data_IF_951692980358
#
_entry.id   IF_951692980358
#
_cell.length_a   1.000
_cell.length_b   1.000
_cell.length_c   1.000
_cell.angle_alpha   90.00
_cell.angle_beta   90.00
_cell.angle_gamma   90.00
#
_symmetry.space_group_name_H-M   'P 1'
#
loop_
_entity.id
_entity.type
_entity.pdbx_description
1 polymer ?
#
# COMPACT_ATOMS: atom_id res chain seq x y z
N UNK A 1 0.27 -37.15 26.12
CA UNK A 1 1.86 -36.24 25.46
C UNK A 1 1.07 -35.30 24.70
N UNK A 2 0.99 -34.45 24.01
CA UNK A 2 -0.10 -34.23 22.43
C UNK A 2 2.18 -33.80 22.28
N UNK A 3 2.26 -34.23 20.74
CA UNK A 3 3.49 -34.57 20.15
C UNK A 3 3.44 -32.40 19.85
N UNK A 4 4.21 -31.64 20.87
CA UNK A 4 4.26 -30.37 20.23
C UNK A 4 4.99 -30.40 18.89
N UNK A 5 3.81 -29.26 18.10
CA UNK A 5 4.63 -29.57 16.87
C UNK A 5 5.76 -28.88 16.53
N UNK A 6 7.09 -29.34 15.79
CA UNK A 6 8.39 -28.83 15.41
C UNK A 6 7.93 -26.88 15.45
N UNK A 7 8.86 -25.83 15.86
CA UNK A 7 8.40 -24.84 15.92
C UNK A 7 8.29 -24.94 13.97
N UNK A 8 7.88 -23.16 14.12
CA UNK A 8 8.40 -22.53 12.51
C UNK A 8 9.16 -22.16 12.53
N UNK A 9 10.27 -21.67 13.34
CA UNK A 9 11.30 -21.13 12.75
C UNK A 9 12.02 -21.53 14.51
N UNK A 10 13.79 -21.30 14.21
CA UNK A 10 14.67 -21.04 15.53
C UNK A 10 14.07 -19.84 16.35
N UNK A 11 14.44 -20.46 17.66
CA UNK A 11 14.19 -20.19 19.36
C UNK A 11 14.28 -18.83 18.95
N UNK A 12 15.40 -18.22 18.43
CA UNK A 12 16.24 -16.65 18.14
C UNK A 12 15.09 -15.37 17.07
N UNK A 13 14.79 -16.74 16.30
CA UNK A 13 14.26 -15.79 15.29
C UNK A 13 12.62 -15.93 15.28
N UNK A 14 12.03 -16.94 16.29
CA UNK A 14 10.77 -16.90 15.76
C UNK A 14 10.01 -15.49 16.41
N UNK A 15 10.74 -15.03 17.13
CA UNK A 15 10.33 -13.50 18.30
C UNK A 15 10.74 -12.28 17.25
N UNK A 16 12.26 -12.26 16.80
CA UNK A 16 13.02 -11.32 16.26
C UNK A 16 11.97 -10.87 14.83
N UNK A 17 11.87 -11.98 14.09
CA UNK A 17 11.13 -11.88 12.47
C UNK A 17 9.84 -11.44 12.91
N UNK A 18 8.75 -11.86 13.43
CA UNK A 18 7.80 -11.19 13.45
C UNK A 18 7.52 -9.83 14.21
N UNK A 19 8.54 -9.82 15.19
CA UNK A 19 8.93 -7.93 15.99
C UNK A 19 9.40 -6.81 14.40
N UNK A 20 10.17 -7.60 13.31
CA UNK A 20 10.77 -6.70 12.48
C UNK A 20 9.82 -6.74 11.64
N UNK A 21 9.03 -7.91 11.27
CA UNK A 21 7.95 -7.47 10.17
C UNK A 21 7.11 -6.44 10.63
N UNK A 22 6.46 -6.56 11.66
CA UNK A 22 5.55 -5.59 12.60
C UNK A 22 5.63 -4.12 13.02
N UNK A 23 7.41 -4.43 12.79
CA UNK A 23 7.56 -2.55 12.64
C UNK A 23 7.59 -2.38 11.37
N UNK A 24 8.13 -3.06 10.27
CA UNK A 24 8.39 -2.81 9.22
C UNK A 24 6.68 -2.56 8.63
N UNK A 25 6.05 -3.12 8.91
CA UNK A 25 4.10 -2.56 8.45
C UNK A 25 3.66 -1.72 8.82
N UNK A 26 4.09 -1.59 10.36
CA UNK A 26 3.37 -0.30 10.82
C UNK A 26 4.39 0.82 10.02
N UNK A 27 5.62 1.11 10.11
CA UNK A 27 5.90 2.10 9.26
C UNK A 27 5.39 1.73 7.71
N UNK A 28 5.34 1.63 7.35
CA UNK A 28 4.88 1.88 5.82
C UNK A 28 3.06 1.74 5.49
N UNK A 29 2.53 1.36 6.61
CA UNK A 29 0.92 1.59 6.49
C UNK A 29 0.49 3.01 7.78
N UNK A 30 0.71 3.37 8.19
CA UNK A 30 1.18 4.31 8.98
C UNK A 30 1.84 5.79 8.04
N UNK A 31 2.76 5.67 7.49
CA UNK A 31 3.02 6.44 6.72
C UNK A 31 2.26 6.78 5.31
N UNK A 32 2.62 5.45 5.01
CA UNK A 32 1.76 6.15 3.56
C UNK A 32 -0.19 6.34 3.74
N UNK A 33 -0.59 6.22 4.93
CA UNK A 33 -1.70 7.06 5.33
C UNK A 33 -1.73 8.09 5.75
N UNK A 34 -0.76 8.89 6.08
CA UNK A 34 -0.44 9.80 6.33
C UNK A 34 -0.09 11.06 5.42
N UNK A 35 0.56 10.37 4.21
CA UNK A 35 0.97 11.06 3.19
C UNK A 35 -0.13 11.09 2.18
N UNK A 36 -1.02 9.79 2.09
CA UNK A 36 -2.24 9.89 1.17
C UNK A 36 -3.37 10.53 1.94
N UNK A 37 -3.59 10.80 3.37
CA UNK A 37 -4.67 11.05 3.75
C UNK A 37 -6.00 10.03 4.14
N UNK A 38 -7.13 10.38 4.50
CA UNK A 38 -7.75 9.16 4.73
C UNK A 38 -8.49 8.66 3.12
N UNK A 39 -8.76 9.75 2.16
CA UNK A 39 -9.05 9.58 1.38
C UNK A 39 -8.72 9.07 0.06
N UNK A 40 -7.09 9.64 -0.04
CA UNK A 40 -6.26 8.83 -1.09
C UNK A 40 -5.95 7.14 -0.74
N UNK A 41 -5.95 7.06 0.76
CA UNK A 41 -6.02 5.70 1.17
C UNK A 41 -7.44 4.35 1.33
N UNK A 42 -8.50 5.53 1.21
CA UNK A 42 -9.80 4.62 0.80
C UNK A 42 -10.19 4.87 -0.54
N UNK A 43 -9.14 4.95 -1.59
CA UNK A 43 -9.80 5.20 -3.04
C UNK A 43 -10.57 6.32 -3.47
N UNK A 44 -10.20 7.36 -3.07
CA UNK A 44 -10.84 8.06 -3.21
C UNK A 44 -11.21 8.97 -4.71
N UNK A 45 -9.82 8.11 -5.67
CA UNK A 45 -10.02 8.69 -7.12
C UNK A 45 -11.41 7.86 -7.97
N UNK A 46 -11.32 6.73 -6.97
CA UNK A 46 -12.96 5.88 -7.44
C UNK A 46 -14.26 6.80 -7.52
N UNK A 47 -14.18 8.01 -6.73
CA UNK A 47 -15.44 8.82 -6.54
C UNK A 47 -14.94 10.53 -7.00
N UNK A 48 -14.09 10.47 -7.67
CA UNK A 48 -13.42 11.88 -8.57
C UNK A 48 -12.96 12.51 -7.11
N UNK A 49 -12.60 11.88 -6.47
CA UNK A 49 -11.44 13.10 -5.05
C UNK A 49 -9.93 12.63 -5.41
N UNK A 50 -9.37 13.18 -6.49
CA UNK A 50 -8.49 13.14 -6.84
C UNK A 50 -7.55 14.36 -5.92
N UNK A 51 -6.33 13.87 -5.71
CA UNK A 51 -5.13 14.59 -4.99
C UNK A 51 -4.53 15.61 -5.98
N UNK A 52 -3.99 16.37 -6.09
CA UNK A 52 -3.39 17.27 -7.22
C UNK A 52 -2.23 16.75 -7.95
N UNK A 53 -1.28 15.97 -6.79
CA UNK A 53 -0.31 15.19 -7.19
C UNK A 53 -0.52 13.84 -6.87
N UNK A 54 0.15 12.85 -7.33
CA UNK A 54 0.63 11.71 -6.58
C UNK A 54 1.42 11.88 -5.86
N UNK A 55 1.77 10.88 -4.76
CA UNK A 55 2.52 11.31 -3.51
C UNK A 55 3.59 10.05 -3.63
N UNK A 56 4.85 11.14 -4.33
CA UNK A 56 6.26 10.10 -4.54
C UNK A 56 7.55 9.76 -3.72
N UNK A 57 6.95 11.18 -2.42
CA UNK A 57 7.83 10.70 -1.20
C UNK A 57 7.88 9.77 -0.69
N UNK A 58 8.35 9.33 0.46
CA UNK A 58 8.54 7.98 1.21
C UNK A 58 6.81 7.71 2.23
N UNK A 59 6.50 6.55 1.67
CA UNK A 59 6.70 5.38 1.67
C UNK A 59 7.01 4.85 0.11
N UNK A 60 6.19 5.83 -0.98
CA UNK A 60 5.99 5.57 -2.33
C UNK A 60 6.86 5.56 -3.17
N UNK A 61 8.46 6.68 -2.70
CA UNK A 61 9.58 6.19 -3.74
C UNK A 61 10.06 5.05 -3.38
N UNK A 62 9.74 4.27 -2.33
CA UNK A 62 11.15 2.86 -2.01
C UNK A 62 9.73 2.17 -2.43
N UNK A 63 8.23 1.66 -2.19
CA UNK A 63 7.58 0.79 -2.69
C UNK A 63 6.30 1.85 -3.71
N UNK A 64 5.91 0.97 -4.57
CA UNK A 64 4.66 1.73 -5.56
C UNK A 64 3.41 1.68 -4.84
N UNK A 65 3.42 0.45 -3.80
CA UNK A 65 1.94 0.08 -3.13
C UNK A 65 2.64 -0.51 -1.79
N UNK A 66 3.24 0.35 -0.59
CA UNK A 66 3.57 0.19 0.39
C UNK A 66 2.45 0.04 1.49
N UNK A 67 1.07 0.41 1.36
CA UNK A 67 -0.10 -0.31 2.27
C UNK A 67 0.11 -1.77 2.36
N UNK A 68 0.00 -2.17 1.15
CA UNK A 68 -0.50 -3.72 0.60
C UNK A 68 0.80 -4.18 1.08
N UNK A 69 1.79 -4.05 0.65
CA UNK A 69 3.58 -4.79 1.43
C UNK A 69 3.54 -4.50 2.57
N UNK A 70 2.97 -3.68 3.71
CA UNK A 70 2.80 -3.63 4.28
C UNK A 70 1.85 -4.38 5.27
N UNK A 71 0.85 -4.13 5.08
CA UNK A 71 -0.30 -5.48 5.63
C UNK A 71 0.05 -6.72 5.24
N UNK A 72 0.46 -6.76 4.31
CA UNK A 72 1.06 -8.27 3.95
C UNK A 72 1.90 -8.43 4.98
N UNK A 73 2.74 -7.59 5.29
CA UNK A 73 3.73 -8.10 6.35
C UNK A 73 3.09 -7.92 8.06
N UNK A 74 2.27 -7.48 8.01
CA UNK A 74 1.41 -7.68 9.43
C UNK A 74 0.48 -9.09 9.63
N UNK A 75 0.30 -9.60 8.00
CA UNK A 75 -0.36 -11.06 8.34
C UNK A 75 0.73 -11.86 8.58
N UNK A 76 2.07 -11.59 7.91
CA UNK A 76 3.09 -12.66 7.66
C UNK A 76 3.43 -12.68 9.99
N UNK A 77 4.32 -11.54 10.03
CA UNK A 77 3.95 -11.09 11.41
C UNK A 77 3.02 -12.23 12.59
N UNK A 78 2.08 -11.87 12.54
CA UNK A 78 1.01 -12.26 13.44
C UNK A 78 0.71 -14.30 13.32
N UNK A 79 1.17 -14.57 11.83
CA UNK A 79 0.95 -15.63 11.43
C UNK A 79 2.21 -16.10 12.36
N UNK A 80 3.59 -16.06 12.09
CA UNK A 80 4.75 -16.17 12.72
C UNK A 80 4.74 -16.12 14.33
N UNK A 81 4.40 -14.81 14.84
CA UNK A 81 4.38 -14.73 16.10
C UNK A 81 3.19 -16.06 16.93
N UNK A 82 2.02 -16.52 15.83
CA UNK A 82 1.41 -17.54 17.15
C UNK A 82 1.68 -18.89 16.84
N UNK A 83 2.92 -19.09 15.79
CA UNK A 83 3.43 -20.29 14.88
C UNK A 83 2.17 -20.85 14.62
N UNK A 84 1.32 -20.28 13.45
CA UNK A 84 -0.06 -21.24 12.79
C UNK A 84 0.38 -21.21 11.16
N UNK A 85 0.83 -22.33 10.62
CA UNK A 85 0.73 -22.53 9.39
C UNK A 85 -0.37 -22.13 8.50
N UNK A 86 -1.38 -22.28 9.13
CA UNK A 86 -2.86 -21.99 8.62
C UNK A 86 -2.47 -20.35 7.76
N UNK A 87 -2.10 -19.41 8.78
CA UNK A 87 -1.57 -18.60 8.66
C UNK A 87 -1.03 -17.74 8.01
N UNK A 88 -0.07 -18.63 7.58
CA UNK A 88 1.29 -18.26 6.27
C UNK A 88 0.30 -18.46 4.78
N UNK A 89 -0.45 -19.84 4.84
CA UNK A 89 -1.24 -19.65 3.84
C UNK A 89 -2.43 -19.17 3.49
N UNK A 90 -2.81 -18.06 4.58
CA UNK A 90 -3.73 -16.98 4.33
C UNK A 90 -3.32 -16.05 3.81
N UNK A 91 -1.70 -15.81 4.15
CA UNK A 91 -0.94 -14.60 3.88
C UNK A 91 -0.55 -14.81 2.70
N UNK A 92 -0.31 -15.88 2.35
CA UNK A 92 -0.07 -15.98 0.39
C UNK A 92 -1.21 -15.73 -0.13
N UNK A 93 -2.55 -16.33 -0.03
CA UNK A 93 -3.44 -15.72 -0.92
C UNK A 93 -4.24 -14.73 -0.74
N UNK A 94 -3.70 -13.52 0.60
CA UNK A 94 -3.96 -12.14 0.59
C UNK A 94 -3.15 -11.47 -0.48
N UNK A 95 -2.00 -11.70 -0.74
CA UNK A 95 -0.75 -11.55 -1.40
C UNK A 95 -1.30 -11.51 -2.56
N UNK A 96 -1.36 -13.27 -3.06
CA UNK A 96 -2.14 -13.15 -4.43
C UNK A 96 -3.03 -12.28 -5.12
N UNK A 97 -4.25 -11.92 -3.56
CA UNK A 97 -5.06 -10.99 -4.11
C UNK A 97 -4.69 -9.68 -4.27
N UNK A 98 -3.61 -9.23 -3.53
CA UNK A 98 -3.03 -7.98 -3.69
C UNK A 98 -2.21 -7.78 -5.14
N UNK A 99 -1.41 -9.12 -5.37
CA UNK A 99 -1.46 -8.81 -7.05
C UNK A 99 -1.80 -8.45 -7.99
N UNK A 100 -2.98 -9.37 -7.96
CA UNK A 100 -4.28 -9.33 -9.04
C UNK A 100 -5.01 -7.96 -8.56
N UNK A 101 -5.23 -7.26 -7.95
CA UNK A 101 -5.79 -6.19 -7.43
C UNK A 101 -4.96 -4.97 -8.04
N UNK A 102 -3.81 -4.74 -7.62
CA UNK A 102 -2.44 -4.09 -8.10
C UNK A 102 -2.52 -3.93 -9.81
N UNK A 103 -2.62 -5.39 -10.67
CA UNK A 103 -2.40 -5.23 -12.35
C UNK A 103 -3.66 -4.61 -12.43
N UNK A 104 -4.67 -3.99 -11.63
CA UNK A 104 -5.87 -3.08 -12.51
C UNK A 104 -5.83 -1.80 -11.81
N UNK A 105 -6.12 -1.64 -10.40
CA UNK A 105 -5.85 -0.54 -9.85
C UNK A 105 -4.20 0.35 -10.68
N UNK A 106 -3.11 -0.39 -10.65
CA UNK A 106 -2.23 0.20 -10.99
C UNK A 106 -2.31 1.52 -12.53
N UNK A 107 -2.62 0.41 -13.54
CA UNK A 107 -2.75 1.24 -14.57
C UNK A 107 -4.03 2.18 -14.36
N UNK A 108 -5.05 2.04 -13.72
CA UNK A 108 -6.00 2.88 -13.98
C UNK A 108 -5.97 4.40 -12.96
N UNK A 109 -4.91 4.12 -11.90
CA UNK A 109 -4.16 5.29 -11.41
C UNK A 109 -3.52 6.09 -11.98
N UNK A 110 -2.36 5.77 -12.68
CA UNK A 110 -1.51 6.22 -13.89
C UNK A 110 -2.24 6.96 -14.69
N UNK A 111 -3.57 6.60 -15.06
CA UNK A 111 -4.14 6.69 -16.72
C UNK A 111 -5.21 8.00 -15.81
N UNK A 112 -5.46 7.93 -14.55
CA UNK A 112 -6.27 9.09 -14.01
C UNK A 112 -5.21 10.50 -13.58
N UNK A 113 -3.88 9.76 -12.67
CA UNK A 113 -3.40 11.42 -12.93
C UNK A 113 -2.20 11.87 -13.81
N UNK A 114 -2.40 11.06 -15.22
CA UNK A 114 -1.83 11.37 -16.55
C UNK A 114 -2.69 12.56 -17.22
N UNK A 115 -4.04 12.00 -16.88
CA UNK A 115 -4.82 13.26 -17.53
C UNK A 115 -5.29 14.13 -17.14
N UNK A 116 -5.12 14.80 -15.33
CA UNK A 116 -5.27 15.54 -14.65
C UNK A 116 -3.95 16.38 -14.55
N UNK A 117 -2.75 15.71 -14.99
CA UNK A 117 -1.34 16.73 -15.56
C UNK A 117 -1.64 16.82 -17.12
N UNK A 118 -2.34 16.29 -18.18
CA UNK A 118 -2.39 16.75 -19.22
C UNK A 118 -3.50 18.11 -19.19
N UNK A 119 -4.74 18.16 -18.50
CA UNK A 119 -5.68 18.98 -18.38
C UNK A 119 -5.50 20.14 -17.72
N UNK A 120 -4.26 19.81 -16.69
CA UNK A 120 -3.81 21.13 -16.69
C UNK A 120 -3.04 21.65 -16.98
N UNK A 121 -2.02 20.98 -17.95
CA UNK A 121 -0.85 21.67 -18.90
C UNK A 121 -1.64 22.49 -20.10
N UNK A 122 -3.22 21.79 -20.13
CA UNK A 122 -4.07 23.01 -21.37
C UNK A 122 -4.30 23.64 -20.77
N UNK A 123 -4.75 23.97 -19.27
CA UNK A 123 -5.57 25.19 -19.02
C UNK A 123 -4.31 25.99 -18.48
N UNK A 124 -3.09 25.89 -18.07
CA UNK A 124 -1.82 27.02 -18.29
C UNK A 124 -1.83 27.32 -19.63
N UNK A 125 -1.83 27.04 -20.55
CA UNK A 125 -1.93 27.34 -21.98
C UNK A 125 -2.89 28.41 -22.57
N UNK A 126 -4.31 28.00 -21.92
CA UNK A 126 -4.83 29.26 -22.59
C UNK A 126 -4.41 30.68 -22.17
N UNK A 127 -4.23 31.59 -23.33
CA UNK A 127 -4.38 33.22 -22.57
C UNK A 127 -5.55 33.39 -21.97
N UNK A 128 -5.41 33.79 -21.05
CA UNK A 128 -6.41 34.66 -20.12
C UNK A 128 -7.38 35.84 -21.30
N UNK A 129 -8.79 34.91 -21.51
CA UNK A 129 -9.13 35.82 -22.58
C UNK A 129 -9.04 37.30 -21.84
N UNK A 130 -8.56 38.75 -21.96
CA UNK A 130 -8.98 40.01 -21.42
C UNK A 130 -10.68 40.19 -21.22
N UNK A 131 -10.86 40.42 -20.03
CA UNK A 131 -11.56 41.15 -19.61
C UNK A 131 -12.17 42.19 -20.46
N UNK A 132 -12.47 42.15 -21.30
CA UNK A 132 -12.75 43.57 -22.31
C UNK A 132 -14.16 44.64 -21.21
N UNK A 133 -13.82 45.65 -20.56
CA UNK A 133 -14.78 46.84 -19.65
C UNK A 133 -14.81 47.59 -20.49
#
# INVERSE_FOLDING_TARGET
MAALAPSLLPELLDTLIPVALFGLDQLFVVTSTWALGITGTFLGDYFDILMDARVEDFPSNVLRDPMYVGSTMCFAAIALWYERPAGLLITLYVYIVYILALKYKGPFTDMIYSNRAFAQAAASKRPSSKKEL
#
